data_IF_204580705060
#
_entry.id   IF_204580705060
#
_cell.length_a   1.000
_cell.length_b   1.000
_cell.length_c   1.000
_cell.angle_alpha   90.00
_cell.angle_beta   90.00
_cell.angle_gamma   90.00
#
_symmetry.space_group_name_H-M   'P 1'
#
loop_
_entity.id
_entity.type
_entity.pdbx_description
1 polymer ?
#
# COMPACT_ATOMS: atom_id res chain seq x y z
N UNK A 1 9.73 1.53 18.51
CA UNK A 1 9.02 2.03 17.65
C UNK A 1 7.94 0.24 18.09
N UNK A 2 6.49 0.57 17.35
CA UNK A 2 5.30 -0.45 18.22
C UNK A 2 5.62 -1.20 16.55
N UNK A 3 4.81 -2.47 16.45
CA UNK A 3 4.92 -3.18 15.48
C UNK A 3 3.96 -2.25 14.25
N UNK A 4 2.79 -1.82 14.91
CA UNK A 4 2.55 -0.97 13.78
C UNK A 4 3.16 -0.17 13.07
N UNK A 5 4.10 0.79 13.89
CA UNK A 5 5.01 1.77 12.68
C UNK A 5 6.31 0.82 11.65
N UNK A 6 6.52 -0.30 12.36
CA UNK A 6 7.12 -1.29 11.91
C UNK A 6 6.30 -1.42 10.56
N UNK A 7 5.25 -1.62 10.32
CA UNK A 7 4.10 -2.12 9.46
C UNK A 7 4.08 -0.97 8.08
N UNK A 8 3.86 0.16 9.00
CA UNK A 8 4.35 1.26 8.35
C UNK A 8 5.35 1.70 7.22
N UNK A 9 6.62 1.32 8.30
CA UNK A 9 8.17 1.58 7.46
C UNK A 9 7.53 0.33 6.07
N UNK A 10 7.28 -0.66 6.02
CA UNK A 10 7.62 -1.57 5.05
C UNK A 10 6.51 -1.46 4.02
N UNK A 11 4.83 -0.61 4.70
CA UNK A 11 4.43 0.25 3.66
C UNK A 11 5.19 1.19 2.36
N UNK A 12 5.63 2.30 3.10
CA UNK A 12 6.66 3.50 2.89
C UNK A 12 7.59 2.69 1.82
N UNK A 13 8.26 1.78 2.21
CA UNK A 13 9.27 1.44 1.85
C UNK A 13 8.81 0.85 0.27
N UNK A 14 7.72 -0.25 -0.15
CA UNK A 14 7.05 -0.93 -0.81
C UNK A 14 6.42 0.29 -2.14
N UNK A 15 5.46 1.41 -1.15
CA UNK A 15 5.44 2.54 -2.42
C UNK A 15 6.13 3.33 -2.79
N UNK A 16 7.48 3.35 -2.12
CA UNK A 16 8.50 4.05 -2.73
C UNK A 16 9.24 3.41 -3.79
N UNK A 17 9.53 2.29 -3.73
CA UNK A 17 9.77 1.22 -4.73
C UNK A 17 9.05 1.36 -5.82
N UNK A 18 7.99 1.29 -5.86
CA UNK A 18 6.53 1.37 -6.80
C UNK A 18 6.30 2.52 -7.11
N UNK A 19 6.11 3.57 -6.78
CA UNK A 19 5.75 5.25 -7.67
C UNK A 19 6.19 6.44 -6.94
N UNK A 20 7.20 5.88 -6.06
CA UNK A 20 8.01 6.94 -5.20
C UNK A 20 7.66 7.68 -4.49
N UNK A 21 6.50 7.43 -3.92
CA UNK A 21 5.99 7.85 -2.83
C UNK A 21 5.81 7.36 -1.41
N UNK A 22 5.11 8.29 -0.53
CA UNK A 22 5.27 7.39 0.70
C UNK A 22 3.91 7.36 1.18
N UNK A 23 2.79 6.07 2.09
CA UNK A 23 1.56 6.79 2.69
C UNK A 23 1.32 7.70 2.76
N UNK A 24 2.17 9.13 3.50
CA UNK A 24 2.02 10.47 3.73
C UNK A 24 1.48 10.83 2.67
N UNK A 25 2.01 10.37 1.58
CA UNK A 25 1.68 11.40 0.27
C UNK A 25 0.43 11.28 -0.72
N UNK A 26 0.09 9.75 0.00
CA UNK A 26 -1.56 9.58 -0.89
C UNK A 26 -2.54 9.40 0.11
N UNK A 27 -3.55 9.45 -0.37
CA UNK A 27 -4.86 9.46 0.01
C UNK A 27 -4.86 8.49 1.45
N UNK A 28 -5.56 8.48 2.54
CA UNK A 28 -5.32 7.54 3.81
C UNK A 28 -6.25 6.69 3.47
N UNK A 29 -5.68 5.31 3.94
CA UNK A 29 -6.36 3.96 3.69
C UNK A 29 -6.43 3.26 4.99
N UNK A 30 -7.12 3.00 5.57
CA UNK A 30 -7.38 2.03 6.30
C UNK A 30 -6.36 0.60 7.12
N UNK A 31 -4.76 1.64 6.83
CA UNK A 31 -3.85 0.80 7.43
C UNK A 31 -4.12 0.25 8.99
N UNK A 32 -4.40 0.50 9.75
CA UNK A 32 -4.53 -0.16 10.88
C UNK A 32 -5.59 -1.61 11.32
N UNK A 33 -6.77 -0.91 10.26
CA UNK A 33 -7.14 -2.39 9.64
C UNK A 33 -6.56 -3.57 8.83
N UNK A 34 -5.53 -3.35 7.73
CA UNK A 34 -4.68 -4.33 7.26
C UNK A 34 -3.73 -4.31 8.15
N UNK A 35 -3.20 -3.81 9.22
CA UNK A 35 -2.56 -4.20 9.94
C UNK A 35 -3.35 -5.30 10.56
N UNK A 36 -4.15 -5.19 11.81
CA UNK A 36 -4.41 -6.21 12.31
C UNK A 36 -5.49 -7.05 11.30
N UNK A 37 -5.74 -7.69 10.16
CA UNK A 37 -5.80 -8.15 9.85
C UNK A 37 -4.59 -8.99 9.20
N UNK A 38 -3.94 -8.83 9.41
CA UNK A 38 -2.20 -9.78 8.62
C UNK A 38 -2.29 -9.34 7.54
N UNK A 39 -2.87 -8.37 6.61
CA UNK A 39 -2.14 -8.37 5.30
C UNK A 39 -0.92 -8.06 4.89
N UNK A 40 -0.75 -9.04 3.70
CA UNK A 40 0.63 -8.79 3.04
C UNK A 40 1.49 -7.21 2.36
N UNK A 41 2.26 -6.54 2.37
CA UNK A 41 2.79 -5.21 2.12
C UNK A 41 2.01 -5.10 1.40
N UNK A 42 2.41 -5.82 -0.03
CA UNK A 42 2.19 -5.52 -1.42
C UNK A 42 0.88 -5.41 -1.44
N UNK A 43 -0.55 -6.50 -0.93
CA UNK A 43 -1.42 -6.34 -0.63
C UNK A 43 -2.42 -5.08 -0.55
N UNK A 44 -1.59 -4.92 0.73
CA UNK A 44 -2.29 -3.25 1.43
C UNK A 44 -2.09 -2.33 0.68
N UNK A 45 -0.63 -1.96 -0.18
CA UNK A 45 -0.26 -1.26 -0.82
C UNK A 45 -1.49 -1.54 -2.44
N UNK A 46 -1.45 -1.97 -3.00
CA UNK A 46 -2.57 -2.52 -3.80
C UNK A 46 -4.04 -1.68 -3.70
N UNK A 47 -4.46 -2.31 -2.28
CA UNK A 47 -5.29 -2.07 -2.30
C UNK A 47 -5.60 -0.31 -2.04
N UNK A 48 -5.01 -0.06 -1.47
CA UNK A 48 -4.77 1.24 -0.96
C UNK A 48 -4.86 2.52 -2.46
N UNK A 49 -3.80 2.05 -3.12
CA UNK A 49 -3.51 2.61 -4.21
C UNK A 49 -4.83 2.98 -5.26
N UNK A 50 -5.78 1.74 -5.85
CA UNK A 50 -6.75 1.31 -6.27
C UNK A 50 -7.76 1.91 -5.74
N UNK A 51 -8.03 1.26 -4.51
CA UNK A 51 -9.60 1.73 -3.33
C UNK A 51 -9.37 3.67 -3.23
N UNK A 52 -8.52 3.54 -2.68
CA UNK A 52 -8.24 5.06 -2.20
C UNK A 52 -8.11 6.38 -2.69
N UNK A 53 -7.33 5.84 -3.52
CA UNK A 53 -6.26 6.68 -4.65
C UNK A 53 -6.56 6.91 -5.99
N UNK A 54 -7.78 6.04 -6.55
CA UNK A 54 -8.28 6.00 -8.27
C UNK A 54 -7.27 5.62 -9.04
N UNK A 55 -6.02 4.65 -8.63
CA UNK A 55 -5.31 4.38 -9.49
C UNK A 55 -6.08 3.07 -10.09
N UNK A 56 -6.09 3.06 -11.60
CA UNK A 56 -6.67 1.86 -11.99
C UNK A 56 -5.93 0.70 -12.15
N UNK A 57 -6.29 0.02 -12.40
CA UNK A 57 -5.82 -1.72 -12.63
C UNK A 57 -5.09 -2.09 -14.04
N UNK A 58 -4.67 -1.47 -14.95
CA UNK A 58 -3.75 -1.00 -15.58
C UNK A 58 -2.59 -0.95 -15.07
N UNK A 59 -2.23 0.42 -14.32
CA UNK A 59 -1.46 1.05 -13.50
C UNK A 59 -0.67 -0.31 -12.82
N UNK A 60 -1.61 -0.50 -12.03
CA UNK A 60 -1.42 -1.64 -10.54
C UNK A 60 -0.24 -2.37 -11.58
N UNK A 61 -0.79 -3.31 -12.50
CA UNK A 61 0.14 -3.96 -13.61
C UNK A 61 1.15 -3.90 -13.77
N UNK A 62 1.21 -2.36 -14.01
CA UNK A 62 2.37 -1.80 -14.84
C UNK A 62 3.65 -1.90 -13.77
N UNK A 63 3.32 -1.97 -12.42
CA UNK A 63 3.79 -1.09 -11.26
C UNK A 63 4.42 -2.63 -10.05
N UNK A 64 3.86 -3.84 -10.90
CA UNK A 64 3.84 -4.46 -10.09
C UNK A 64 2.86 -5.09 -9.12
N UNK A 65 1.98 -4.54 -9.12
CA UNK A 65 0.37 -4.94 -7.79
C UNK A 65 -0.36 -4.98 -8.39
N UNK A 66 -0.71 -5.48 -9.63
CA UNK A 66 -1.74 -6.17 -10.00
C UNK A 66 -2.27 -7.53 -9.91
N UNK A 67 -1.04 -8.51 -9.06
CA UNK A 67 -1.73 -9.44 -8.99
C UNK A 67 -2.66 -9.53 -7.57
N UNK A 68 -2.46 -8.22 -6.51
CA UNK A 68 -3.32 -8.16 -5.05
C UNK A 68 -4.03 -7.73 -5.51
N UNK A 69 -5.15 -7.64 -6.51
CA UNK A 69 -6.61 -6.87 -6.86
C UNK A 69 -7.41 -8.18 -7.11
#
# INVERSE_FOLDING_TARGET
MTDFDKFLQQIDICLMSKIGLTSSCIADAPWRDYFEDEMEIECCCAIALFDYNDIPFDTLVSIGLGDYI
#
